data_IF_116678304261
#
_entry.id   IF_116678304261
#
_cell.length_a   1.000
_cell.length_b   1.000
_cell.length_c   1.000
_cell.angle_alpha   90.00
_cell.angle_beta   90.00
_cell.angle_gamma   90.00
#
_symmetry.space_group_name_H-M   'P 1'
#
loop_
_entity.id
_entity.type
_entity.pdbx_description
1 polymer ?
#
# COMPACT_ATOMS: atom_id res chain seq x y z
N UNK A 1 -32.19 -2.70 45.10
CA UNK A 1 -31.37 -3.90 44.55
C UNK A 1 -31.05 -4.54 43.56
N UNK A 2 -30.88 -4.25 42.30
CA UNK A 2 -29.49 -4.12 41.86
C UNK A 2 -28.72 -5.76 41.66
N UNK A 3 -29.12 -5.93 40.56
CA UNK A 3 -28.04 -7.10 39.69
C UNK A 3 -27.62 -6.37 38.43
N UNK A 4 -26.77 -5.66 39.16
CA UNK A 4 -25.66 -5.22 37.81
C UNK A 4 -24.13 -6.20 37.98
N UNK A 5 -23.90 -6.40 36.46
CA UNK A 5 -22.58 -7.28 36.49
C UNK A 5 -22.74 -8.62 35.97
N UNK A 6 -23.38 -9.14 35.03
CA UNK A 6 -22.68 -10.33 34.24
C UNK A 6 -21.60 -9.95 33.31
N UNK A 7 -20.74 -9.13 33.38
CA UNK A 7 -19.86 -8.89 32.20
C UNK A 7 -19.26 -10.47 31.75
N UNK A 8 -19.59 -10.95 30.96
CA UNK A 8 -19.04 -12.04 30.22
C UNK A 8 -17.47 -11.80 29.82
N UNK A 9 -16.69 -11.81 30.82
CA UNK A 9 -15.40 -11.70 30.60
C UNK A 9 -15.08 -12.70 29.39
N UNK A 10 -14.88 -12.22 27.75
CA UNK A 10 -14.43 -13.24 26.82
C UNK A 10 -13.25 -13.28 26.67
N UNK A 11 -12.61 -14.15 27.46
CA UNK A 11 -11.32 -13.98 27.38
C UNK A 11 -10.72 -14.75 26.35
N UNK A 12 -9.92 -13.96 25.45
CA UNK A 12 -9.30 -13.73 24.20
C UNK A 12 -8.03 -14.57 24.46
N UNK A 13 -7.85 -15.63 24.34
CA UNK A 13 -7.04 -16.59 23.73
C UNK A 13 -5.91 -16.26 23.09
N UNK A 14 -5.42 -15.42 23.46
CA UNK A 14 -3.89 -14.65 22.43
C UNK A 14 -3.34 -15.97 22.10
N UNK A 15 -3.38 -16.84 20.98
CA UNK A 15 -2.99 -17.57 20.54
C UNK A 15 -1.35 -17.41 20.10
N UNK A 16 0.12 -17.98 20.28
CA UNK A 16 1.08 -17.57 20.63
C UNK A 16 1.50 -17.13 18.96
N UNK A 17 1.87 -15.91 18.63
CA UNK A 17 2.71 -15.04 17.94
C UNK A 17 3.00 -16.14 16.82
N UNK A 18 3.76 -16.73 16.87
CA UNK A 18 4.49 -18.10 16.42
C UNK A 18 3.83 -19.45 15.65
N UNK A 19 2.85 -19.13 15.94
CA UNK A 19 1.80 -20.08 14.92
C UNK A 19 1.21 -19.62 13.84
N UNK A 20 1.19 -18.48 13.69
CA UNK A 20 0.76 -17.63 12.54
C UNK A 20 1.44 -17.82 11.29
N UNK A 21 1.57 -17.78 10.43
CA UNK A 21 1.92 -17.41 8.97
C UNK A 21 2.77 -16.25 8.75
N UNK A 22 3.81 -15.97 8.77
CA UNK A 22 4.92 -14.64 9.13
C UNK A 22 5.72 -14.14 7.84
N UNK A 23 5.49 -13.47 7.39
CA UNK A 23 6.79 -12.96 6.65
C UNK A 23 7.90 -12.38 7.62
N UNK A 24 9.33 -12.55 7.06
CA UNK A 24 10.61 -12.18 7.55
C UNK A 24 10.65 -11.20 6.66
N UNK A 25 11.42 -10.13 7.09
CA UNK A 25 11.91 -9.42 6.29
C UNK A 25 13.19 -9.21 6.70
N UNK A 26 14.50 -9.33 5.52
CA UNK A 26 15.78 -9.40 5.97
C UNK A 26 16.42 -7.98 4.90
N UNK A 27 17.11 -7.42 5.96
CA UNK A 27 17.92 -6.06 5.12
C UNK A 27 19.35 -5.75 5.17
N UNK A 28 19.98 -6.36 3.67
CA UNK A 28 21.06 -6.11 3.20
C UNK A 28 21.58 -4.91 2.35
N UNK A 29 22.61 -4.80 3.08
CA UNK A 29 23.33 -3.11 1.89
C UNK A 29 24.32 -3.70 1.19
N UNK A 30 24.08 -3.24 0.00
CA UNK A 30 25.08 -3.28 -1.24
C UNK A 30 25.86 -1.65 -1.25
N UNK A 31 27.44 -1.62 -1.56
CA UNK A 31 27.92 -0.61 -1.55
C UNK A 31 27.75 -0.04 -3.04
N UNK A 32 27.65 1.28 -2.87
CA UNK A 32 27.60 1.58 -4.50
C UNK A 32 28.85 2.98 -4.31
N UNK A 33 28.93 3.45 -5.60
CA UNK A 33 30.14 4.41 -5.97
C UNK A 33 29.95 5.35 -6.66
N UNK A 34 29.88 6.45 -6.46
CA UNK A 34 29.10 7.76 -7.83
C UNK A 34 30.83 8.47 -7.56
N UNK A 35 30.49 8.35 -9.24
CA UNK A 35 31.82 8.80 -9.45
C UNK A 35 31.54 10.41 -10.32
N UNK A 36 31.65 11.44 -9.30
CA UNK A 36 31.05 12.15 -9.51
C UNK A 36 31.88 13.55 -10.40
N UNK A 37 32.85 13.03 -10.17
CA UNK A 37 34.42 14.16 -11.67
C UNK A 37 33.91 13.12 -12.95
N UNK A 38 32.75 11.80 -13.26
CA UNK A 38 32.87 11.59 -14.98
C UNK A 38 30.97 11.83 -15.11
N UNK A 39 30.50 12.02 -13.75
CA UNK A 39 28.82 12.21 -14.44
C UNK A 39 28.64 13.88 -14.57
N UNK A 40 29.35 14.43 -13.95
CA UNK A 40 28.95 16.22 -13.82
C UNK A 40 30.39 16.69 -14.85
N UNK A 41 31.41 15.47 -15.65
CA UNK A 41 32.39 16.15 -16.43
C UNK A 41 33.36 17.11 -15.63
N UNK A 42 33.51 16.83 -14.92
CA UNK A 42 34.52 18.23 -14.10
C UNK A 42 35.72 17.46 -12.76
N UNK A 43 36.98 17.42 -13.40
CA UNK A 43 37.94 16.88 -12.67
C UNK A 43 38.07 17.42 -11.22
N UNK A 44 38.34 16.27 -10.04
CA UNK A 44 38.53 16.73 -8.52
C UNK A 44 37.57 17.04 -8.03
N UNK A 45 36.43 16.59 -8.60
CA UNK A 45 35.08 15.99 -7.74
C UNK A 45 35.23 15.15 -7.22
N UNK A 46 34.75 15.15 -5.83
CA UNK A 46 34.98 13.58 -4.64
C UNK A 46 34.13 12.55 -5.24
N UNK A 47 34.73 11.70 -4.82
CA UNK A 47 34.12 10.33 -5.19
C UNK A 47 33.22 10.00 -4.27
N UNK A 48 32.12 9.34 -4.23
CA UNK A 48 30.98 9.34 -3.07
C UNK A 48 30.52 7.39 -2.69
N UNK A 49 31.00 7.26 -1.53
CA UNK A 49 30.58 5.70 -1.74
C UNK A 49 29.55 6.18 -0.51
N UNK A 50 28.76 5.36 -1.35
CA UNK A 50 27.38 5.17 -0.14
C UNK A 50 26.58 3.73 -0.07
N UNK A 51 25.99 3.56 0.86
CA UNK A 51 25.61 2.44 0.75
C UNK A 51 24.21 2.29 0.79
N UNK A 52 23.31 1.41 -0.11
CA UNK A 52 22.01 0.98 -0.55
C UNK A 52 21.62 0.03 0.57
N UNK A 53 20.31 0.06 1.32
CA UNK A 53 19.69 -0.90 2.26
C UNK A 53 18.77 -1.70 0.94
N UNK A 54 18.93 -3.30 0.49
CA UNK A 54 18.10 -3.74 0.20
C UNK A 54 17.52 -5.24 0.90
N UNK A 55 16.03 -4.46 1.00
CA UNK A 55 14.77 -5.24 1.42
C UNK A 55 14.83 -6.79 0.52
N UNK A 56 14.87 -7.86 1.38
CA UNK A 56 14.23 -9.37 1.44
C UNK A 56 13.12 -9.86 1.66
N UNK A 57 12.07 -10.40 1.46
CA UNK A 57 10.80 -11.01 1.93
C UNK A 57 11.00 -12.51 1.36
N UNK A 58 10.48 -13.01 2.99
CA UNK A 58 10.73 -14.90 2.97
C UNK A 58 9.81 -14.96 4.00
N UNK A 59 8.69 -16.20 3.00
CA UNK A 59 7.67 -16.85 4.22
C UNK A 59 8.58 -17.55 5.66
N UNK A 60 8.09 -16.94 6.61
CA UNK A 60 8.40 -17.43 8.06
C UNK A 60 7.28 -18.66 8.55
N UNK A 61 7.37 -19.88 8.67
CA UNK A 61 6.54 -20.71 9.32
C UNK A 61 7.27 -22.35 9.42
N UNK A 62 7.29 -23.14 10.87
CA UNK A 62 7.34 -24.32 10.25
C UNK A 62 7.38 -25.26 9.78
N UNK A 63 7.78 -25.04 8.54
CA UNK A 63 8.29 -26.91 8.43
C UNK A 63 9.77 -27.26 8.07
N UNK A 64 9.72 -28.02 9.21
CA UNK A 64 10.50 -28.96 9.61
C UNK A 64 11.71 -29.62 8.35
N UNK A 65 12.49 -28.97 8.20
CA UNK A 65 13.08 -29.74 7.12
C UNK A 65 13.21 -29.38 5.88
N UNK A 66 12.33 -28.67 4.64
CA UNK A 66 12.42 -28.19 3.25
C UNK A 66 13.37 -26.83 3.84
N UNK A 67 13.78 -26.84 2.32
CA UNK A 67 15.04 -25.34 2.12
C UNK A 67 13.66 -23.99 2.31
N UNK A 68 14.37 -23.24 2.33
CA UNK A 68 13.54 -21.73 2.64
C UNK A 68 13.64 -21.30 1.16
N UNK A 69 12.47 -21.88 0.82
CA UNK A 69 12.41 -21.55 -1.01
C UNK A 69 11.91 -20.07 -0.58
N UNK A 70 12.99 -19.04 -1.62
CA UNK A 70 12.40 -17.76 -1.99
C UNK A 70 11.10 -17.34 -2.66
N UNK A 71 10.29 -17.57 -1.97
CA UNK A 71 8.79 -17.16 -2.65
C UNK A 71 8.92 -16.11 -3.18
N UNK A 72 8.12 -15.74 -4.33
CA UNK A 72 8.19 -14.62 -5.63
C UNK A 72 6.81 -14.20 -4.69
N UNK A 73 7.10 -12.63 -3.95
CA UNK A 73 6.26 -11.72 -3.70
C UNK A 73 5.42 -10.96 -4.41
N UNK A 74 3.87 -10.98 -4.55
CA UNK A 74 3.25 -9.96 -5.27
C UNK A 74 2.49 -9.44 -4.05
N UNK A 75 2.17 -8.48 -4.97
CA UNK A 75 1.28 -7.11 -4.80
C UNK A 75 0.24 -6.78 -5.38
N UNK A 76 -1.08 -6.12 -4.97
CA UNK A 76 -1.74 -6.19 -6.04
C UNK A 76 -2.44 -4.11 -5.73
N UNK A 77 -2.68 -4.26 -6.94
CA UNK A 77 -3.04 -2.98 -7.04
C UNK A 77 -4.82 -2.94 -7.26
N UNK A 78 -5.28 -2.27 -6.65
CA UNK A 78 -6.79 -2.41 -7.06
C UNK A 78 -7.36 -0.67 -8.06
N UNK A 79 -7.73 -1.05 -9.21
CA UNK A 79 -8.54 0.03 -10.05
C UNK A 79 -9.80 0.25 -10.37
N UNK A 80 -10.33 1.12 -10.62
CA UNK A 80 -11.62 1.25 -10.64
C UNK A 80 -12.37 0.46 -12.01
N UNK A 81 -13.24 -0.27 -12.04
CA UNK A 81 -13.41 -1.15 -13.29
C UNK A 81 -13.94 -0.17 -14.48
N UNK A 82 -13.53 -0.42 -15.91
CA UNK A 82 -13.57 -0.03 -17.00
C UNK A 82 -12.99 1.93 -17.10
N UNK A 83 -11.67 2.20 -15.86
CA UNK A 83 -10.98 2.78 -16.11
C UNK A 83 -10.00 2.42 -17.21
N UNK A 84 -9.45 3.53 -17.77
CA UNK A 84 -8.40 3.56 -18.92
C UNK A 84 -7.25 2.67 -18.39
N UNK A 85 -6.65 3.23 -17.00
CA UNK A 85 -5.68 2.10 -16.58
C UNK A 85 -5.99 0.23 -16.31
N UNK A 86 -7.43 0.07 -16.14
CA UNK A 86 -8.09 -1.25 -16.02
C UNK A 86 -8.24 -1.85 -17.61
N UNK A 87 -8.19 -0.75 -18.68
CA UNK A 87 -8.43 -1.40 -19.98
C UNK A 87 -7.08 -1.75 -20.18
N UNK A 88 -6.16 -1.11 -19.65
CA UNK A 88 -4.56 -1.12 -20.56
C UNK A 88 -4.05 -2.30 -19.80
N UNK A 89 -4.13 -2.33 -18.64
CA UNK A 89 -3.73 -3.43 -17.25
C UNK A 89 -4.49 -5.23 -18.01
N UNK A 90 -5.74 -4.65 -18.30
CA UNK A 90 -6.58 -6.55 -19.15
C UNK A 90 -5.89 -6.53 -20.51
N UNK A 91 -5.05 -6.08 -21.03
CA UNK A 91 -4.39 -5.96 -22.97
C UNK A 91 -3.12 -6.49 -22.19
N UNK A 92 -2.50 -5.64 -21.48
CA UNK A 92 -1.15 -6.34 -20.78
C UNK A 92 -0.93 -7.89 -20.30
N UNK A 93 -2.12 -7.74 -19.64
CA UNK A 93 -2.10 -8.89 -19.24
C UNK A 93 -2.87 -10.55 -19.96
N UNK A 94 -3.12 -10.31 -21.81
CA UNK A 94 -3.89 -10.82 -22.24
C UNK A 94 -3.21 -11.57 -23.32
N UNK A 95 -2.24 -10.31 -24.06
CA UNK A 95 -1.36 -10.45 -25.21
C UNK A 95 -0.27 -9.29 -25.30
N UNK A 96 -0.13 -8.29 -24.79
CA UNK A 96 0.51 -7.03 -24.88
C UNK A 96 1.78 -7.81 -23.88
N UNK A 97 2.86 -8.92 -23.55
CA UNK A 97 4.04 -8.74 -22.84
C UNK A 97 4.61 -7.46 -22.91
N UNK A 98 4.61 -7.15 -21.57
CA UNK A 98 5.53 -5.63 -22.10
C UNK A 98 6.83 -6.25 -22.68
N UNK A 99 7.09 -5.36 -24.24
CA UNK A 99 8.74 -5.02 -24.23
C UNK A 99 10.33 -4.99 -23.26
N UNK A 100 9.40 -4.32 -22.17
CA UNK A 100 10.63 -3.64 -20.69
C UNK A 100 10.43 -4.30 -19.78
N UNK A 101 11.29 -4.85 -18.82
CA UNK A 101 10.89 -4.94 -17.49
C UNK A 101 10.37 -4.00 -16.72
N UNK A 102 9.36 -3.75 -15.89
CA UNK A 102 8.47 -2.94 -15.21
C UNK A 102 9.75 -2.97 -13.86
N UNK A 103 9.56 -1.54 -13.43
CA UNK A 103 10.22 -1.76 -11.90
C UNK A 103 9.23 -0.13 -10.99
N UNK A 104 9.59 -0.92 -9.88
CA UNK A 104 9.07 -0.12 -8.88
C UNK A 104 10.31 0.98 -7.88
N UNK A 105 9.68 2.19 -7.59
CA UNK A 105 10.90 3.04 -7.32
C UNK A 105 12.49 3.53 -7.25
N UNK A 106 12.90 3.89 -6.76
CA UNK A 106 14.69 4.52 -7.22
C UNK A 106 15.53 3.49 -6.90
N UNK A 107 15.23 2.19 -6.79
CA UNK A 107 16.50 1.16 -6.58
C UNK A 107 16.24 0.49 -8.21
N UNK A 108 15.27 0.57 -9.36
CA UNK A 108 15.29 -0.09 -10.62
C UNK A 108 16.84 0.09 -11.56
N UNK A 109 17.14 1.27 -11.20
CA UNK A 109 18.93 1.81 -12.06
C UNK A 109 19.99 1.04 -11.68
N UNK A 110 19.64 0.15 -9.88
CA UNK A 110 20.50 -1.01 -9.64
C UNK A 110 20.13 -1.97 -9.91
N UNK A 111 19.07 -2.05 -10.88
CA UNK A 111 18.56 -3.81 -10.80
C UNK A 111 17.49 -4.73 -9.93
N UNK A 112 17.19 -3.53 -9.11
CA UNK A 112 16.29 -4.55 -7.87
C UNK A 112 14.76 -3.34 -8.22
N UNK A 113 13.62 -4.14 -7.88
CA UNK A 113 12.43 -4.17 -7.89
C UNK A 113 11.38 -3.98 -9.29
N UNK A 114 11.88 -5.19 -10.23
CA UNK A 114 11.51 -5.74 -11.43
C UNK A 114 10.59 -6.59 -10.82
N UNK A 115 8.91 -5.84 -11.86
CA UNK A 115 8.12 -7.02 -11.12
C UNK A 115 7.50 -7.30 -12.95
N UNK A 116 7.00 -8.29 -12.89
CA UNK A 116 5.74 -8.18 -14.01
C UNK A 116 4.29 -8.27 -13.47
N UNK A 117 3.68 -7.95 -14.64
CA UNK A 117 2.22 -8.25 -14.42
C UNK A 117 1.69 -9.63 -14.22
N UNK A 118 1.41 -10.41 -13.09
CA UNK A 118 0.78 -11.44 -12.91
C UNK A 118 -0.80 -12.16 -13.53
N UNK A 119 -1.60 -11.05 -12.84
CA UNK A 119 -2.69 -11.53 -13.34
C UNK A 119 -3.43 -10.23 -13.24
N UNK A 120 -5.00 -10.21 -13.92
CA UNK A 120 -5.91 -8.96 -13.48
C UNK A 120 -7.05 -9.99 -13.34
N UNK A 121 -7.52 -9.29 -12.14
CA UNK A 121 -9.29 -9.99 -11.86
C UNK A 121 -10.04 -9.11 -10.76
N UNK A 122 -10.94 -9.32 -11.49
CA UNK A 122 -12.26 -8.39 -10.52
C UNK A 122 -12.24 -9.02 -8.90
N UNK A 123 -12.39 -8.11 -8.15
CA UNK A 123 -11.82 -8.19 -6.81
C UNK A 123 -13.24 -9.73 -6.41
N UNK A 124 -14.21 -9.52 -6.62
CA UNK A 124 -15.07 -10.81 -6.38
C UNK A 124 -14.93 -12.41 -6.90
N UNK A 125 -14.11 -12.15 -7.77
CA UNK A 125 -13.44 -13.38 -8.47
C UNK A 125 -12.28 -14.02 -7.17
N UNK A 126 -11.81 -13.37 -6.50
CA UNK A 126 -10.35 -14.02 -5.79
C UNK A 126 -11.36 -14.49 -4.29
N UNK A 127 -10.69 -15.75 -4.63
CA UNK A 127 -11.37 -16.89 -3.87
C UNK A 127 -10.08 -17.17 -2.64
N UNK A 128 -9.12 -16.98 -3.00
CA UNK A 128 -7.47 -16.63 -2.18
C UNK A 128 -7.60 -15.28 -0.92
N UNK A 129 -8.05 -14.03 -1.63
CA UNK A 129 -8.12 -12.63 -0.64
C UNK A 129 -8.59 -12.81 0.91
N UNK A 130 -9.48 -14.13 0.93
CA UNK A 130 -11.02 -13.74 1.98
C UNK A 130 -10.85 -12.61 2.61
N UNK A 131 -11.14 -11.13 1.42
CA UNK A 131 -12.17 -10.14 1.57
C UNK A 131 -13.34 -10.35 1.36
N UNK A 132 -14.14 -10.23 2.08
CA UNK A 132 -15.31 -10.26 2.08
C UNK A 132 -16.11 -8.95 1.44
N UNK A 133 -15.68 -8.53 -0.30
CA UNK A 133 -16.52 -7.94 -0.73
C UNK A 133 -17.84 -7.79 -0.95
N UNK A 134 -18.33 -7.48 0.72
CA UNK A 134 -20.08 -7.45 0.46
C UNK A 134 -20.44 -7.07 -0.72
N UNK A 135 -21.47 -7.94 -1.21
CA UNK A 135 -22.44 -7.57 -1.77
C UNK A 135 -23.55 -6.77 -0.99
N UNK A 136 -24.07 -5.70 -1.85
CA UNK A 136 -25.07 -4.66 -0.60
C UNK A 136 -25.87 -5.76 -0.21
N UNK A 137 -25.49 -5.47 1.13
CA UNK A 137 -26.29 -5.89 2.52
C UNK A 137 -26.48 -5.30 3.63
N UNK A 138 -27.23 -3.87 3.21
CA UNK A 138 -28.48 -4.27 3.15
C UNK A 138 -29.15 -3.60 5.09
N UNK A 139 -28.64 -3.27 5.90
CA UNK A 139 -28.76 -2.81 6.85
C UNK A 139 -28.82 -1.50 7.18
N UNK A 140 -29.25 -0.31 6.72
CA UNK A 140 -29.49 0.75 6.51
C UNK A 140 -29.24 1.58 8.18
N UNK A 141 -28.45 2.58 8.16
CA UNK A 141 -27.52 3.42 9.68
C UNK A 141 -27.11 2.68 10.16
N UNK A 142 -26.40 1.02 9.95
CA UNK A 142 -24.79 0.66 10.53
C UNK A 142 -23.40 1.72 10.03
N UNK A 143 -22.62 2.08 11.18
CA UNK A 143 -21.42 2.65 10.86
C UNK A 143 -20.49 1.72 10.43
N UNK A 144 -20.00 1.47 8.79
CA UNK A 144 -18.66 0.73 8.26
C UNK A 144 -17.74 0.78 8.86
N UNK A 145 -16.94 -0.62 8.95
CA UNK A 145 -15.83 -0.34 9.67
C UNK A 145 -14.66 -0.95 8.34
N UNK A 146 -13.98 -0.61 7.86
CA UNK A 146 -12.88 -0.49 6.70
C UNK A 146 -11.43 -0.70 7.68
N UNK A 147 -10.57 -1.79 6.83
CA UNK A 147 -8.93 -2.01 7.19
C UNK A 147 -8.73 -1.07 5.70
N UNK A 148 -7.80 -0.46 6.45
CA UNK A 148 -7.03 0.23 5.30
C UNK A 148 -5.71 -0.67 4.53
N UNK A 149 -5.92 -0.99 3.81
CA UNK A 149 -4.24 -1.61 3.66
C UNK A 149 -3.58 -0.91 2.37
N UNK A 150 -3.38 0.47 2.17
CA UNK A 150 -2.31 1.07 1.88
C UNK A 150 -2.38 2.30 2.11
N UNK A 151 -1.54 3.47 1.10
CA UNK A 151 -1.90 4.66 1.24
C UNK A 151 -2.85 5.62 1.30
N UNK A 152 -4.09 6.25 2.16
CA UNK A 152 -4.28 6.68 2.08
C UNK A 152 -5.01 8.10 2.28
N UNK A 153 -5.32 9.01 0.85
CA UNK A 153 -5.31 11.04 1.26
C UNK A 153 -7.27 10.68 1.27
N UNK A 154 -7.57 10.68 3.11
CA UNK A 154 -8.62 10.73 3.26
C UNK A 154 -9.71 11.64 2.16
N UNK A 155 -10.72 11.65 1.68
CA UNK A 155 -11.61 12.89 1.93
C UNK A 155 -12.63 12.87 3.13
N UNK A 156 -11.88 14.31 3.93
CA UNK A 156 -12.40 14.61 5.03
C UNK A 156 -13.85 14.41 5.34
N UNK A 157 -14.86 14.55 4.35
CA UNK A 157 -16.30 14.77 4.45
C UNK A 157 -17.14 13.33 4.52
N UNK A 158 -15.74 12.17 4.24
CA UNK A 158 -16.24 10.59 4.22
C UNK A 158 -15.84 9.80 5.19
N UNK A 159 -15.07 10.39 6.16
CA UNK A 159 -14.59 9.14 7.39
C UNK A 159 -14.72 10.30 8.65
N UNK A 160 -15.71 9.14 9.90
CA UNK A 160 -16.07 9.34 10.81
C UNK A 160 -14.75 9.23 12.30
N UNK A 161 -13.93 10.61 12.16
CA UNK A 161 -12.36 10.78 12.45
C UNK A 161 -12.44 9.94 13.86
N UNK A 162 -13.37 10.44 14.62
CA UNK A 162 -13.69 10.20 16.23
C UNK A 162 -13.54 8.15 16.66
N UNK A 163 -14.56 7.46 15.39
CA UNK A 163 -14.60 6.23 15.75
C UNK A 163 -13.44 5.65 15.11
N UNK A 164 -12.59 5.98 13.90
CA UNK A 164 -11.62 5.55 13.30
C UNK A 164 -10.64 5.61 14.19
N UNK A 165 -9.69 4.12 13.97
CA UNK A 165 -8.31 4.48 14.65
C UNK A 165 -7.04 4.26 13.33
N UNK A 166 -7.17 5.57 13.34
CA UNK A 166 -5.85 6.15 12.24
C UNK A 166 -4.13 5.76 13.13
N UNK A 167 -3.65 5.58 11.74
CA UNK A 167 -2.20 6.00 12.15
C UNK A 167 -1.61 6.88 11.01
N UNK A 168 -0.91 7.96 11.50
CA UNK A 168 -0.75 8.88 10.05
C UNK A 168 0.39 9.21 9.61
N UNK A 169 1.04 9.16 8.71
CA UNK A 169 3.01 9.38 8.36
C UNK A 169 2.62 10.71 7.67
N UNK A 170 3.43 11.09 7.40
CA UNK A 170 3.76 12.59 6.50
C UNK A 170 5.51 11.78 5.88
N UNK A 171 4.90 12.02 4.64
CA UNK A 171 6.01 12.19 3.68
C UNK A 171 7.15 13.52 3.18
N UNK A 172 8.03 13.72 3.59
CA UNK A 172 9.23 14.51 2.79
C UNK A 172 9.12 14.03 1.33
N UNK A 173 8.42 14.58 0.52
CA UNK A 173 8.33 14.22 -1.31
C UNK A 173 9.21 15.39 -1.64
N UNK A 174 10.97 15.21 -1.49
CA UNK A 174 11.71 15.71 -2.54
C UNK A 174 11.51 15.43 -4.03
N UNK A 175 11.47 16.31 -4.41
CA UNK A 175 11.01 15.82 -6.12
C UNK A 175 12.42 15.46 -6.44
N UNK A 176 12.24 14.27 -7.54
CA UNK A 176 13.71 13.67 -8.39
C UNK A 176 14.20 14.22 -8.77
N UNK A 177 13.96 15.63 -9.45
CA UNK A 177 14.59 16.52 -10.56
C UNK A 177 14.49 17.87 -10.29
N UNK A 178 13.94 18.55 -9.20
CA UNK A 178 14.15 19.91 -9.23
C UNK A 178 14.57 20.47 -7.70
N UNK A 179 15.63 21.28 -7.28
CA UNK A 179 16.40 22.53 -6.58
C UNK A 179 14.76 22.97 -6.23
N UNK A 180 13.74 22.70 -5.68
CA UNK A 180 12.41 23.24 -4.72
C UNK A 180 12.65 23.21 -3.63
N UNK A 181 13.44 24.47 -2.88
CA UNK A 181 13.22 24.68 -1.38
C UNK A 181 12.41 24.80 -0.56
N UNK A 182 10.96 24.63 -1.46
CA UNK A 182 10.08 24.29 -0.66
C UNK A 182 9.64 23.11 0.24
N UNK A 183 9.37 22.87 1.23
CA UNK A 183 9.28 21.39 1.76
C UNK A 183 8.30 20.89 1.65
N UNK A 184 7.96 19.65 0.79
CA UNK A 184 6.38 19.15 0.14
C UNK A 184 6.36 18.24 1.63
N UNK A 185 5.48 18.40 2.24
CA UNK A 185 4.99 17.03 3.11
C UNK A 185 3.69 16.92 3.11
N UNK A 186 3.50 15.51 2.71
CA UNK A 186 2.22 15.23 2.07
C UNK A 186 1.83 14.07 3.20
N UNK A 187 1.04 14.35 3.89
CA UNK A 187 0.41 13.14 5.18
C UNK A 187 -0.63 12.91 4.85
N UNK A 188 -0.93 11.54 4.94
CA UNK A 188 -1.66 10.62 4.91
C UNK A 188 -1.86 9.21 5.49
N UNK A 189 -3.15 8.84 5.77
CA UNK A 189 -3.30 7.65 6.32
C UNK A 189 -2.62 6.02 5.94
N UNK A 190 -2.38 5.41 6.92
CA UNK A 190 -1.29 4.59 6.70
C UNK A 190 -2.36 3.20 6.64
N UNK A 191 -1.49 1.80 6.28
CA UNK A 191 -1.81 0.83 6.06
C UNK A 191 -2.08 -0.21 7.54
N UNK A 192 -3.19 -0.55 7.63
CA UNK A 192 -3.03 -1.18 9.34
C UNK A 192 -4.38 -0.34 10.34
N UNK A 193 -5.00 1.24 9.39
CA UNK A 193 -5.82 1.64 10.08
C UNK A 193 -7.06 1.17 9.91
N UNK A 194 -7.96 1.29 10.88
CA UNK A 194 -9.46 0.91 11.06
C UNK A 194 -9.93 2.10 10.31
N UNK A 195 -10.93 2.34 9.65
CA UNK A 195 -11.45 3.53 8.90
C UNK A 195 -13.04 3.16 9.19
N UNK A 196 -13.65 4.23 10.15
CA UNK A 196 -15.23 4.31 10.35
C UNK A 196 -15.87 5.06 9.43
N UNK A 197 -17.16 4.66 8.41
CA UNK A 197 -18.03 5.66 7.93
C UNK A 197 -19.16 5.38 8.08
N UNK A 198 -20.07 6.92 8.18
CA UNK A 198 -21.19 7.01 8.52
C UNK A 198 -22.09 6.49 7.08
N UNK A 199 -22.89 5.36 6.78
CA UNK A 199 -23.90 4.82 5.47
C UNK A 199 -24.86 6.19 5.57
N UNK A 200 -25.20 6.84 6.29
CA UNK A 200 -26.31 7.61 6.13
C UNK A 200 -26.31 8.53 4.80
N UNK A 201 -25.01 8.66 4.30
CA UNK A 201 -25.03 9.32 3.15
C UNK A 201 -25.00 8.25 2.02
N UNK A 202 -26.28 8.28 1.34
CA UNK A 202 -26.42 7.76 0.02
C UNK A 202 -26.00 8.68 -0.66
N UNK A 203 -24.86 8.12 -1.49
CA UNK A 203 -24.65 8.65 -2.80
C UNK A 203 -22.81 8.49 -2.96
N UNK A 204 -22.04 7.24 -3.66
CA UNK A 204 -21.05 7.46 -4.56
C UNK A 204 -20.29 8.41 -4.12
N UNK A 205 -19.29 8.44 -2.59
CA UNK A 205 -18.20 9.31 -2.02
C UNK A 205 -17.51 7.77 -1.93
N UNK A 206 -15.87 8.04 -2.67
CA UNK A 206 -14.83 7.47 -2.26
C UNK A 206 -14.19 7.76 -0.84
N UNK A 207 -13.45 6.76 -0.02
CA UNK A 207 -13.09 7.18 1.01
C UNK A 207 -11.78 7.70 0.84
N UNK A 208 -10.98 7.33 0.09
CA UNK A 208 -9.99 8.00 -0.49
C UNK A 208 -9.66 9.11 -1.53
N UNK A 209 -8.89 10.04 -1.98
CA UNK A 209 -9.38 11.25 -3.13
C UNK A 209 -7.61 10.78 -3.83
N UNK A 210 -7.33 10.93 -5.08
CA UNK A 210 -6.49 11.18 -5.80
C UNK A 210 -6.18 12.99 -6.18
N UNK A 211 -4.86 13.58 -5.23
CA UNK A 211 -4.56 15.00 -5.25
C UNK A 211 -3.82 15.58 -7.02
N UNK A 212 -4.00 16.39 -7.33
CA UNK A 212 -3.14 16.78 -8.56
C UNK A 212 -2.04 17.34 -7.72
N UNK A 213 -0.75 17.06 -8.90
CA UNK A 213 0.55 17.35 -8.39
C UNK A 213 0.30 18.60 -8.80
N UNK A 214 0.36 19.89 -7.09
CA UNK A 214 0.74 20.69 -7.50
C UNK A 214 2.03 21.64 -7.59
N UNK A 215 3.35 20.66 -7.15
CA UNK A 215 4.53 20.91 -6.42
C UNK A 215 5.71 20.69 -7.79
N UNK A 216 5.55 19.86 -8.37
CA UNK A 216 6.09 19.21 -9.33
C UNK A 216 6.20 19.94 -10.65
N UNK A 217 7.05 21.26 -10.99
CA UNK A 217 6.28 22.03 -12.16
C UNK A 217 6.83 21.13 -13.26
N UNK A 218 8.04 20.25 -13.50
CA UNK A 218 7.92 18.92 -14.72
C UNK A 218 7.04 17.89 -14.70
N UNK A 219 6.53 17.54 -13.50
CA UNK A 219 5.02 16.92 -13.24
C UNK A 219 4.07 17.73 -12.86
N UNK A 220 3.28 18.73 -13.84
CA UNK A 220 2.10 19.41 -12.92
C UNK A 220 0.73 18.81 -13.34
N UNK A 221 0.66 17.95 -14.11
CA UNK A 221 0.12 16.80 -14.38
C UNK A 221 -0.12 15.35 -14.04
N UNK A 222 0.69 15.37 -13.12
CA UNK A 222 0.67 13.85 -12.69
C UNK A 222 -0.04 14.04 -11.00
N UNK A 223 -1.07 13.12 -11.06
CA UNK A 223 -2.16 12.61 -9.83
C UNK A 223 -1.03 11.73 -8.81
N UNK A 224 -1.38 12.17 -8.16
CA UNK A 224 -0.64 11.44 -6.87
C UNK A 224 -1.96 10.61 -5.95
N UNK A 225 -1.90 9.60 -6.24
CA UNK A 225 -2.72 8.37 -5.67
C UNK A 225 -2.95 8.07 -4.38
N UNK A 226 -3.87 8.49 -3.65
CA UNK A 226 -4.94 8.73 -2.29
C UNK A 226 -5.63 7.13 -2.18
N UNK A 227 -6.38 6.72 -3.32
CA UNK A 227 -7.45 6.05 -3.36
C UNK A 227 -6.45 4.68 -2.68
N UNK A 228 -6.71 4.14 -1.47
CA UNK A 228 -6.55 3.02 -0.96
C UNK A 228 -7.16 1.94 -1.17
N UNK A 229 -6.73 0.88 -1.70
CA UNK A 229 -6.81 -0.43 -0.99
C UNK A 229 -7.84 -0.53 0.21
N UNK A 230 -9.38 -1.07 0.44
CA UNK A 230 -9.71 -1.47 1.76
C UNK A 230 -10.94 -2.53 1.61
N UNK A 231 -11.21 -3.05 2.99
CA UNK A 231 -11.17 -4.14 3.27
C UNK A 231 -12.51 -4.00 3.79
N UNK A 232 -13.42 -4.12 4.09
CA UNK A 232 -15.06 -4.48 5.23
C UNK A 232 -14.46 -5.23 6.35
N UNK A 233 -14.55 -5.26 7.67
CA UNK A 233 -14.43 -5.60 8.67
C UNK A 233 -15.95 -6.14 9.05
N UNK A 234 -16.19 -7.66 9.42
CA UNK A 234 -17.32 -8.09 9.20
C UNK A 234 -17.53 -7.80 10.54
N UNK A 235 -18.80 -7.47 11.01
CA UNK A 235 -18.73 -7.03 12.48
C UNK A 235 -18.59 -8.00 13.59
N UNK A 236 -17.81 -7.21 14.80
CA UNK A 236 -17.45 -7.56 15.92
C UNK A 236 -16.35 -7.58 16.12
N UNK A 237 -15.61 -5.95 16.78
CA UNK A 237 -14.74 -6.47 17.71
C UNK A 237 -15.69 -5.75 19.02
#
# INVERSE_FOLDING_TARGET
MSDLGKNDDQVWEAKKLKEYDSIKKNQNFIQKFHLKSQTEKWPGLPNIAYSLPILSLRKAGKEKGQIEEKKIFCFYVAVEENSILAIKLQNMSREEKLSLPCFLGSKASSGYNAYELAKVVRVEDIQELNIKVKKESAIPNEKKKFLNLGMLLPDEESLDWQSSILEISSSDRKPYEINDETSKVISFIIAGSVIVRDDKQNAEYKIGKCIKNQYNPLYRNALIFGNSFLVELGGGL
#
